data_IF_068950503065
#
_entry.id   IF_068950503065
#
_cell.length_a   1.000
_cell.length_b   1.000
_cell.length_c   1.000
_cell.angle_alpha   90.00
_cell.angle_beta   90.00
_cell.angle_gamma   90.00
#
_symmetry.space_group_name_H-M   'P 1'
#
loop_
_entity.id
_entity.type
_entity.pdbx_description
1 polymer ?
#
# COMPACT_ATOMS: atom_id res chain seq x y z
N UNK A 1 -5.56 -7.35 14.01
CA UNK A 1 -4.92 -8.84 14.77
C UNK A 1 -5.38 -10.16 13.78
N UNK A 2 -6.80 -10.08 13.38
CA UNK A 2 -7.44 -10.84 12.95
C UNK A 2 -6.38 -12.02 11.90
N UNK A 3 -5.64 -11.20 11.11
CA UNK A 3 -4.81 -11.97 10.22
C UNK A 3 -3.65 -12.97 10.37
N UNK A 4 -3.09 -12.65 11.80
CA UNK A 4 -2.32 -13.52 12.26
C UNK A 4 -2.25 -14.19 13.14
N UNK A 5 -3.68 -13.87 13.44
CA UNK A 5 -4.57 -15.01 14.42
C UNK A 5 -5.54 -15.78 13.81
N UNK A 6 -5.51 -15.89 12.72
CA UNK A 6 -6.26 -16.77 11.78
C UNK A 6 -5.26 -17.98 11.52
N UNK A 7 -3.75 -18.15 11.99
CA UNK A 7 -2.80 -19.28 11.62
C UNK A 7 -3.06 -19.84 13.33
N UNK A 8 -3.61 -21.57 12.71
CA UNK A 8 -3.50 -22.05 14.39
C UNK A 8 -2.35 -22.99 14.65
N UNK A 9 -1.64 -22.95 13.83
CA UNK A 9 -0.48 -23.72 14.19
C UNK A 9 0.69 -23.71 15.03
N UNK A 10 0.34 -22.52 15.65
CA UNK A 10 1.89 -21.97 16.49
C UNK A 10 1.39 -21.37 17.67
N UNK A 11 -0.22 -21.38 18.51
CA UNK A 11 -0.43 -20.70 19.15
C UNK A 11 0.73 -20.76 20.79
N UNK A 12 1.42 -22.04 20.56
CA UNK A 12 2.20 -22.42 21.79
C UNK A 12 3.81 -21.84 21.28
N UNK A 13 4.55 -21.82 20.39
CA UNK A 13 5.91 -21.36 20.04
C UNK A 13 5.88 -19.51 19.60
N UNK A 14 7.00 -19.28 19.77
CA UNK A 14 7.38 -17.49 19.83
C UNK A 14 6.66 -16.49 20.71
N UNK A 15 5.96 -15.60 19.90
CA UNK A 15 5.82 -14.06 20.21
C UNK A 15 5.46 -13.36 19.21
N UNK A 16 4.78 -12.41 19.39
CA UNK A 16 4.24 -11.40 18.66
C UNK A 16 5.23 -10.69 18.27
N UNK A 17 5.71 -10.03 17.29
CA UNK A 17 6.95 -9.35 17.32
C UNK A 17 6.43 -7.69 16.33
N UNK A 18 6.65 -6.78 16.74
CA UNK A 18 6.27 -5.51 15.54
C UNK A 18 7.03 -4.82 15.03
N UNK A 19 6.96 -4.52 13.72
CA UNK A 19 8.42 -3.72 13.08
C UNK A 19 7.52 -1.84 12.58
N UNK A 20 7.49 -1.02 12.79
CA UNK A 20 7.34 0.28 12.53
C UNK A 20 8.20 0.84 11.76
N UNK A 21 8.42 1.00 10.90
CA UNK A 21 9.38 1.87 9.89
C UNK A 21 8.26 2.77 8.85
N UNK A 22 8.93 3.94 8.58
CA UNK A 22 8.43 5.14 7.95
C UNK A 22 7.92 6.61 8.09
N UNK A 23 7.21 7.37 7.64
CA UNK A 23 7.29 8.88 7.70
C UNK A 23 8.17 9.61 8.35
N UNK A 24 8.62 10.74 8.73
CA UNK A 24 9.48 11.70 8.69
C UNK A 24 9.11 13.24 9.34
N UNK A 25 10.18 14.21 9.88
CA UNK A 25 9.62 15.11 10.75
C UNK A 25 8.81 16.18 9.58
N UNK A 26 7.37 16.18 9.19
CA UNK A 26 6.71 16.74 7.99
C UNK A 26 5.94 17.47 8.57
N UNK A 27 6.20 18.55 7.47
CA UNK A 27 5.52 20.13 8.56
C UNK A 27 3.57 20.08 8.92
N UNK A 28 3.28 19.09 8.68
CA UNK A 28 1.71 18.62 9.00
C UNK A 28 1.44 17.77 9.50
N UNK A 29 2.71 17.16 10.38
CA UNK A 29 2.56 15.73 11.49
C UNK A 29 2.22 14.99 11.03
N UNK A 30 1.94 14.30 10.22
CA UNK A 30 1.07 13.78 9.99
C UNK A 30 1.76 12.51 10.42
N UNK A 31 3.25 11.74 9.82
CA UNK A 31 4.12 10.84 10.43
C UNK A 31 3.68 10.59 11.71
N UNK A 32 4.10 11.83 12.78
CA UNK A 32 3.62 11.90 14.18
C UNK A 32 2.42 11.61 14.63
N UNK A 33 1.57 11.96 13.98
CA UNK A 33 0.19 11.74 14.41
C UNK A 33 -0.15 9.99 13.55
N UNK A 34 0.33 9.61 13.10
CA UNK A 34 0.10 8.02 12.45
C UNK A 34 0.75 6.80 13.47
N UNK A 35 2.24 7.84 13.77
CA UNK A 35 2.60 7.13 14.53
C UNK A 35 2.20 6.83 16.22
N UNK A 36 1.41 7.71 16.37
CA UNK A 36 0.85 7.98 17.74
C UNK A 36 -0.24 6.83 18.15
N UNK A 37 -0.96 7.17 16.71
CA UNK A 37 -2.53 6.55 16.27
C UNK A 37 -1.78 5.00 16.42
N UNK A 38 -1.00 4.33 15.54
CA UNK A 38 -0.55 3.14 15.60
C UNK A 38 -0.05 2.50 17.07
N UNK A 39 1.14 3.14 17.77
CA UNK A 39 1.61 2.85 18.70
C UNK A 39 0.37 2.29 20.04
N UNK A 40 -0.75 3.40 19.69
CA UNK A 40 -1.68 3.46 20.79
C UNK A 40 -2.91 1.98 20.27
N UNK A 41 -3.21 2.12 19.29
CA UNK A 41 -3.99 0.75 18.82
C UNK A 41 -3.15 -0.49 19.06
N UNK A 42 -1.98 -0.25 18.96
CA UNK A 42 -1.21 -1.37 19.03
C UNK A 42 -1.29 -1.96 20.73
N UNK A 43 -1.09 -0.80 21.92
CA UNK A 43 -0.99 -0.50 23.18
C UNK A 43 -2.41 -1.71 24.11
N UNK A 44 -3.82 -1.55 23.29
CA UNK A 44 -4.50 -1.54 23.96
C UNK A 44 -5.13 -2.97 23.42
N UNK A 45 -3.88 -3.81 22.41
CA UNK A 45 -4.20 -5.16 22.38
C UNK A 45 -4.32 -6.18 24.00
N UNK A 46 -5.12 -7.19 23.78
CA UNK A 46 -4.79 -8.15 24.63
C UNK A 46 -3.81 -8.92 24.42
N UNK A 47 -3.21 -9.36 23.29
CA UNK A 47 -2.10 -10.03 23.17
C UNK A 47 -0.51 -9.21 23.46
N UNK A 48 0.54 -9.72 24.06
CA UNK A 48 1.62 -9.05 24.29
C UNK A 48 2.37 -8.71 22.98
N UNK A 49 2.30 -7.43 22.37
CA UNK A 49 2.84 -7.21 21.27
C UNK A 49 4.68 -6.66 21.61
N UNK A 50 5.70 -7.32 21.14
CA UNK A 50 6.79 -6.72 21.40
C UNK A 50 7.11 -5.97 19.83
N UNK A 51 7.43 -4.47 20.90
CA UNK A 51 7.76 -3.51 19.63
C UNK A 51 9.17 -3.91 19.48
N UNK A 52 9.97 -4.15 18.02
CA UNK A 52 11.15 -5.09 17.67
C UNK A 52 12.13 -4.17 16.88
N UNK A 53 11.14 -2.98 16.43
CA UNK A 53 11.65 -2.11 15.14
C UNK A 53 10.82 -0.44 15.21
N UNK A 54 11.31 0.40 15.46
CA UNK A 54 10.87 1.65 15.96
C UNK A 54 11.84 2.97 14.93
N UNK A 55 11.52 2.48 13.57
CA UNK A 55 12.23 3.72 12.56
C UNK A 55 11.47 4.71 11.97
N UNK A 56 10.59 5.05 13.04
CA UNK A 56 9.42 6.28 12.27
C UNK A 56 9.75 8.05 12.54
N UNK A 57 9.20 8.71 12.16
CA UNK A 57 9.15 10.10 11.94
C UNK A 57 10.31 10.85 11.75
N UNK A 58 10.73 11.17 12.95
CA UNK A 58 12.04 11.94 13.52
C UNK A 58 13.09 10.51 13.47
N UNK A 59 12.85 9.70 13.94
CA UNK A 59 14.09 8.48 13.77
C UNK A 59 14.32 8.37 12.78
N UNK A 60 13.31 8.48 11.27
CA UNK A 60 13.44 7.97 10.28
C UNK A 60 13.73 9.87 8.97
N UNK A 61 13.89 10.56 9.70
CA UNK A 61 14.24 12.17 9.15
C UNK A 61 15.17 12.53 9.16
N UNK A 62 15.84 13.24 7.25
CA UNK A 62 17.10 13.80 6.82
C UNK A 62 16.36 14.86 6.58
N UNK A 63 17.41 16.26 7.14
CA UNK A 63 17.11 17.60 6.39
C UNK A 63 18.55 17.54 5.71
N UNK A 64 17.11 18.40 4.35
CA UNK A 64 18.64 18.97 3.00
C UNK A 64 18.20 20.15 2.55
N UNK A 65 18.89 21.58 2.97
CA UNK A 65 18.75 22.52 2.79
C UNK A 65 17.54 23.22 3.35
N UNK A 66 17.23 23.01 4.38
CA UNK A 66 16.44 23.32 5.49
C UNK A 66 14.91 22.60 5.27
N UNK A 67 14.68 21.78 4.43
CA UNK A 67 13.67 20.37 3.89
C UNK A 67 13.93 19.10 4.76
N UNK A 68 12.74 18.89 4.94
CA UNK A 68 12.80 17.38 5.82
C UNK A 68 12.14 16.52 4.91
N UNK A 69 12.81 15.23 4.92
CA UNK A 69 12.23 14.08 3.90
C UNK A 69 13.01 12.31 4.91
N UNK A 70 12.06 12.01 4.33
CA UNK A 70 12.08 10.25 4.75
C UNK A 70 13.69 9.58 4.22
N UNK A 71 14.30 9.01 5.17
CA UNK A 71 15.85 8.22 4.99
C UNK A 71 15.28 6.91 4.57
N UNK A 72 14.28 6.69 5.02
CA UNK A 72 13.35 4.95 4.81
C UNK A 72 12.35 5.30 3.78
N UNK A 73 12.28 5.02 2.37
CA UNK A 73 11.03 4.83 1.51
C UNK A 73 10.36 3.54 1.48
N UNK A 74 11.24 2.36 1.89
CA UNK A 74 10.68 1.01 1.13
C UNK A 74 11.48 -0.30 1.95
N UNK A 75 11.11 -0.95 2.33
CA UNK A 75 11.55 -2.32 3.00
C UNK A 75 10.90 -3.63 2.60
N UNK A 76 11.58 -4.43 2.45
CA UNK A 76 11.33 -6.01 2.23
C UNK A 76 11.70 -6.19 3.51
N UNK A 77 10.76 -7.77 3.94
CA UNK A 77 10.67 -9.08 4.57
C UNK A 77 10.46 -10.12 4.41
N UNK A 78 11.84 -10.66 4.27
CA UNK A 78 12.14 -12.49 4.09
C UNK A 78 11.07 -12.90 5.21
N UNK A 79 9.98 -14.00 4.77
CA UNK A 79 9.23 -14.45 5.29
C UNK A 79 9.90 -15.56 6.05
N UNK A 80 11.54 -16.22 5.43
CA UNK A 80 11.56 -17.30 5.59
C UNK A 80 12.59 -16.99 7.11
N UNK A 81 13.25 -16.04 7.00
CA UNK A 81 14.81 -15.67 7.78
C UNK A 81 13.99 -14.56 9.20
N UNK A 82 13.25 -13.77 8.36
CA UNK A 82 12.07 -12.83 9.38
C UNK A 82 13.25 -11.44 9.47
N UNK A 83 14.39 -11.54 8.47
CA UNK A 83 15.00 -10.35 8.24
C UNK A 83 14.23 -9.13 7.42
N UNK A 84 14.72 -8.13 7.98
CA UNK A 84 14.03 -6.78 7.48
C UNK A 84 14.84 -5.66 6.80
N UNK A 85 15.03 -5.27 5.68
CA UNK A 85 15.99 -4.37 4.82
C UNK A 85 15.13 -3.74 3.97
N UNK A 86 15.96 -2.58 3.94
CA UNK A 86 15.78 -1.52 3.19
C UNK A 86 15.63 -2.25 1.81
N UNK A 87 14.24 -1.58 0.61
CA UNK A 87 14.06 -2.37 -0.38
C UNK A 87 13.62 -1.41 -1.31
N UNK A 88 14.04 -1.34 -2.93
CA UNK A 88 12.97 -0.89 -4.00
C UNK A 88 12.50 -1.46 -4.79
N UNK A 89 11.42 -1.47 -5.15
CA UNK A 89 10.82 -2.27 -5.91
C UNK A 89 10.36 -1.63 -7.44
N UNK A 90 10.85 -1.74 -8.54
CA UNK A 90 10.54 -1.73 -9.86
C UNK A 90 9.33 -2.53 -10.29
N UNK A 91 9.11 -3.47 -10.36
CA UNK A 91 7.86 -4.45 -10.82
C UNK A 91 7.44 -4.50 -9.18
N UNK A 92 5.97 -3.99 -9.24
CA UNK A 92 4.69 -3.88 -8.37
C UNK A 92 3.61 -4.14 -9.03
N UNK A 93 3.09 -5.05 -9.69
CA UNK A 93 2.64 -5.59 -10.42
C UNK A 93 2.05 -6.79 -9.65
N UNK A 94 0.68 -7.56 -9.97
CA UNK A 94 -0.24 -7.41 -11.03
C UNK A 94 -1.26 -5.97 -10.58
N UNK A 95 -1.68 -5.64 -11.56
CA UNK A 95 -3.14 -4.38 -11.95
C UNK A 95 -2.44 -3.39 -11.12
N UNK A 96 -1.38 -2.93 -11.13
CA UNK A 96 -0.70 -1.62 -10.51
C UNK A 96 -2.03 -0.72 -10.57
N UNK A 97 -2.36 0.22 -11.55
CA UNK A 97 -3.28 0.91 -11.76
C UNK A 97 -4.52 0.91 -11.21
N UNK A 98 -4.92 0.05 -11.40
CA UNK A 98 -6.50 -0.75 -10.56
C UNK A 98 -6.31 -0.26 -9.32
N UNK A 99 -5.30 -1.57 -8.83
CA UNK A 99 -5.01 -0.86 -7.12
C UNK A 99 -4.89 0.83 -6.09
N UNK A 100 -3.93 1.25 -7.36
CA UNK A 100 -3.68 2.71 -7.16
C UNK A 100 -4.97 3.70 -6.90
N UNK A 101 -5.75 3.29 -8.14
CA UNK A 101 -7.00 3.90 -7.97
C UNK A 101 -8.10 3.65 -6.87
N UNK A 102 -8.41 2.26 -6.96
CA UNK A 102 -9.37 2.16 -5.58
C UNK A 102 -8.67 2.98 -4.46
N UNK A 103 -7.14 2.71 -4.15
CA UNK A 103 -6.77 4.00 -2.99
C UNK A 103 -6.83 5.02 -3.28
N UNK A 104 -6.95 5.38 -4.35
CA UNK A 104 -7.24 7.46 -4.80
C UNK A 104 -8.31 7.57 -4.75
N UNK A 105 -8.96 6.94 -4.50
CA UNK A 105 -10.87 7.06 -4.65
C UNK A 105 -11.28 6.66 -3.13
N UNK A 106 -10.37 6.38 -2.44
CA UNK A 106 -10.76 6.48 -0.80
C UNK A 106 -11.16 4.90 -0.28
N UNK A 107 -10.96 4.00 -0.95
CA UNK A 107 -10.98 2.23 -0.79
C UNK A 107 -10.72 2.47 0.27
N UNK A 108 -10.73 1.69 1.36
CA UNK A 108 -10.74 0.81 2.64
C UNK A 108 -9.51 0.07 2.69
N UNK A 109 -8.73 -0.23 3.83
CA UNK A 109 -7.27 -1.27 3.47
C UNK A 109 -8.65 -2.70 3.66
N UNK A 110 -7.41 -3.51 2.80
CA UNK A 110 -8.10 -4.91 2.46
C UNK A 110 -7.30 -5.87 2.28
N UNK A 111 -7.38 -7.08 2.93
CA UNK A 111 -6.17 -8.07 2.45
C UNK A 111 -5.89 -8.62 1.13
N UNK A 112 -5.21 -9.05 0.70
CA UNK A 112 -5.43 -8.74 -0.98
C UNK A 112 -4.40 -10.08 -1.01
N UNK A 113 -3.88 -11.41 -0.11
CA UNK A 113 -3.10 -12.37 -0.22
C UNK A 113 -4.18 -13.67 0.50
N UNK A 114 -4.27 -14.57 -0.29
CA UNK A 114 -4.96 -16.15 0.54
C UNK A 114 -3.26 -16.93 0.39
N UNK A 115 -3.15 -16.85 1.58
CA UNK A 115 -1.87 -17.86 2.05
C UNK A 115 -1.88 -19.57 1.49
N UNK A 116 -3.28 -19.75 2.25
CA UNK A 116 -4.22 -21.43 1.97
C UNK A 116 -4.10 -21.79 1.03
N UNK A 117 -4.46 -21.30 -0.24
CA UNK A 117 -4.44 -21.14 -2.02
C UNK A 117 -3.47 -20.30 -2.76
N UNK A 118 -2.62 -19.85 -2.14
CA UNK A 118 -1.59 -19.30 -2.36
C UNK A 118 -1.85 -18.04 -3.67
N UNK A 119 -3.00 -17.49 -3.59
CA UNK A 119 -3.58 -16.48 -4.48
C UNK A 119 -3.51 -15.21 -4.25
N UNK A 120 -3.07 -14.10 -4.82
CA UNK A 120 -3.53 -13.17 -5.00
C UNK A 120 -4.82 -12.80 -5.58
N UNK A 121 -5.82 -11.88 -4.70
CA UNK A 121 -6.90 -11.86 -5.15
C UNK A 121 -7.53 -10.64 -5.00
N UNK A 122 -7.61 -9.98 -6.53
CA UNK A 122 -7.57 -8.50 -6.72
C UNK A 122 -9.19 -8.08 -6.90
N UNK A 123 -10.23 -7.34 -6.44
CA UNK A 123 -11.62 -7.03 -6.42
C UNK A 123 -12.47 -7.89 -5.76
N UNK A 124 -13.71 -8.15 -6.52
CA UNK A 124 -14.31 -6.90 -6.99
C UNK A 124 -13.67 -5.51 -6.52
N UNK A 125 -13.69 -4.39 -7.11
CA UNK A 125 -13.99 -2.79 -6.30
C UNK A 125 -14.77 -2.42 -7.21
N UNK A 126 -15.20 -1.18 -6.32
CA UNK A 126 -16.33 -0.32 -6.88
C UNK A 126 -16.03 0.89 -6.05
N UNK A 127 -16.42 1.91 -7.48
CA UNK A 127 -15.98 3.63 -6.98
C UNK A 127 -17.07 4.07 -8.11
N UNK A 128 -17.24 5.62 -7.15
CA UNK A 128 -18.22 6.41 -7.78
C UNK A 128 -16.54 7.30 -9.12
N UNK A 129 -17.14 7.82 -10.32
CA UNK A 129 -16.32 8.83 -10.79
C UNK A 129 -15.45 9.83 -10.20
N UNK A 130 -14.34 9.93 -10.19
CA UNK A 130 -13.65 10.71 -9.73
C UNK A 130 -13.71 12.29 -10.18
N UNK A 131 -13.92 12.87 -9.01
CA UNK A 131 -14.51 14.15 -9.42
C UNK A 131 -13.31 15.10 -9.85
N UNK A 132 -13.82 16.11 -11.03
CA UNK A 132 -12.50 16.60 -11.48
C UNK A 132 -11.27 16.15 -12.81
N UNK A 133 -11.47 14.79 -12.63
CA UNK A 133 -10.92 13.93 -13.33
C UNK A 133 -10.13 14.78 -14.73
N UNK A 134 -10.61 15.00 -15.28
CA UNK A 134 -10.19 15.72 -16.69
C UNK A 134 -8.63 16.82 -16.18
N UNK A 135 -9.68 17.69 -15.16
CA UNK A 135 -9.00 19.29 -14.74
C UNK A 135 -7.57 18.91 -14.68
N UNK A 136 -7.64 17.59 -13.08
CA UNK A 136 -6.26 17.15 -13.06
C UNK A 136 -5.33 16.60 -13.84
N UNK A 137 -6.07 15.85 -14.69
CA UNK A 137 -5.02 15.34 -15.76
C UNK A 137 -4.59 17.27 -16.51
N UNK A 138 -4.31 17.56 -16.26
CA UNK A 138 -4.61 19.04 -17.26
C UNK A 138 -3.39 19.86 -16.65
N UNK A 139 -3.29 19.65 -15.17
CA UNK A 139 -2.60 20.50 -14.23
C UNK A 139 -1.27 20.22 -14.65
N UNK A 140 -0.34 21.56 -14.05
CA UNK A 140 1.38 21.22 -13.85
C UNK A 140 1.25 20.29 -13.37
N UNK A 141 2.73 19.49 -13.02
CA UNK A 141 3.25 18.63 -11.82
C UNK A 141 3.39 19.53 -10.46
N UNK A 142 3.66 20.34 -9.88
CA UNK A 142 3.75 21.33 -9.16
C UNK A 142 2.16 21.64 -8.71
N UNK A 143 0.94 21.67 -9.28
CA UNK A 143 0.11 21.75 -8.58
C UNK A 143 -0.65 19.94 -8.22
N UNK A 144 -0.38 19.12 -9.06
CA UNK A 144 -0.16 17.69 -8.32
C UNK A 144 0.16 17.50 -7.66
N UNK A 145 1.49 18.00 -7.40
CA UNK A 145 1.88 17.40 -5.84
C UNK A 145 1.46 18.15 -5.27
N UNK A 146 1.15 20.16 -4.78
CA UNK A 146 1.04 20.65 -3.94
C UNK A 146 -0.61 19.97 -3.90
N UNK A 147 -1.23 19.43 -4.45
CA UNK A 147 -2.88 18.93 -4.18
C UNK A 147 -3.64 17.76 -3.73
N UNK A 148 -2.48 16.94 -4.69
CA UNK A 148 -2.30 15.18 -4.59
C UNK A 148 -1.64 14.24 -3.40
N UNK A 149 -0.71 15.13 -3.11
CA UNK A 149 0.27 14.63 -2.42
C UNK A 149 0.26 15.36 -0.65
N UNK A 150 0.33 14.64 0.34
CA UNK A 150 0.81 14.55 1.91
C UNK A 150 1.85 15.14 2.18
N UNK A 151 3.17 15.34 1.33
CA UNK A 151 3.79 15.69 1.60
C UNK A 151 4.95 16.42 0.21
N UNK A 152 4.18 17.60 -0.81
CA UNK A 152 4.63 17.89 -1.61
C UNK A 152 6.12 18.03 -1.96
N UNK A 153 6.79 18.46 -1.40
CA UNK A 153 8.74 18.41 -1.30
C UNK A 153 9.10 16.92 -1.00
N UNK A 154 9.07 16.11 -0.35
CA UNK A 154 9.20 14.75 0.12
C UNK A 154 8.83 13.54 -0.81
N UNK A 155 8.20 13.46 -2.08
CA UNK A 155 7.48 13.03 -2.79
C UNK A 155 8.85 12.04 -3.44
N UNK A 156 8.69 10.85 -4.10
CA UNK A 156 9.75 10.19 -5.12
C UNK A 156 9.56 10.79 -6.64
N UNK A 157 10.32 10.68 -7.33
CA UNK A 157 10.84 11.39 -8.56
C UNK A 157 9.79 11.00 -9.49
N UNK A 158 9.19 9.51 -9.39
CA UNK A 158 8.07 9.04 -10.18
C UNK A 158 7.00 9.40 -9.85
N UNK A 159 6.79 9.90 -8.57
CA UNK A 159 4.79 10.62 -7.74
C UNK A 159 4.21 10.71 -8.91
N UNK A 160 4.38 11.92 -9.73
CA UNK A 160 3.72 12.83 -10.41
C UNK A 160 3.03 11.90 -11.75
N UNK A 161 4.18 11.19 -11.95
CA UNK A 161 3.95 10.04 -13.48
C UNK A 161 2.84 9.19 -12.88
N UNK A 162 3.26 8.51 -11.77
CA UNK A 162 2.07 7.62 -11.37
C UNK A 162 0.30 8.45 -10.66
N UNK A 163 0.77 9.29 -10.04
CA UNK A 163 -0.74 9.61 -9.94
C UNK A 163 -1.36 10.00 -11.40
N UNK A 164 -0.49 10.73 -12.77
CA UNK A 164 -1.47 10.43 -13.73
C UNK A 164 -1.50 9.08 -14.21
N UNK A 165 -0.97 8.28 -14.75
CA UNK A 165 -1.51 6.73 -15.08
C UNK A 165 -2.43 6.71 -13.98
N UNK A 166 -2.81 6.95 -12.78
CA UNK A 166 -3.91 6.38 -12.12
C UNK A 166 -5.25 7.64 -12.17
N UNK A 167 -4.97 8.19 -12.46
CA UNK A 167 -5.87 9.63 -13.18
C UNK A 167 -6.90 8.87 -14.54
N UNK A 168 -5.48 8.59 -15.24
CA UNK A 168 -5.91 7.99 -16.51
C UNK A 168 -6.88 6.82 -16.35
N UNK A 169 -6.51 6.09 -15.34
CA UNK A 169 -7.28 4.86 -15.27
C UNK A 169 -8.43 5.18 -14.80
N UNK A 170 -8.43 5.99 -13.94
CA UNK A 170 -9.76 7.00 -12.84
C UNK A 170 -10.81 7.44 -14.44
N UNK A 171 -10.56 7.93 -15.57
CA UNK A 171 -11.21 8.93 -16.22
C UNK A 171 -11.60 7.16 -17.73
N UNK A 172 -10.55 6.18 -17.88
CA UNK A 172 -11.22 5.47 -18.26
C UNK A 172 -12.04 4.54 -17.65
N UNK A 173 -11.83 4.20 -16.73
CA UNK A 173 -12.91 3.44 -15.45
C UNK A 173 -13.91 4.11 -14.62
N UNK A 174 -14.76 5.18 -14.72
CA UNK A 174 -15.61 5.47 -14.02
C UNK A 174 -16.21 4.77 -12.94
N UNK A 175 -16.51 3.46 -13.51
CA UNK A 175 -17.28 2.57 -12.60
C UNK A 175 -16.70 0.98 -12.74
N UNK A 176 -15.97 0.57 -12.20
CA UNK A 176 -14.92 -0.56 -12.61
C UNK A 176 -16.10 -2.17 -12.18
N UNK A 177 -17.19 -1.85 -11.45
CA UNK A 177 -17.20 -3.01 -10.77
C UNK A 177 -18.05 -4.43 -11.88
N UNK A 178 -18.88 -3.59 -13.07
CA UNK A 178 -19.39 -4.09 -13.95
C UNK A 178 -18.66 -4.44 -15.30
N UNK A 179 -17.51 -3.33 -15.47
CA UNK A 179 -16.64 -3.59 -16.82
C UNK A 179 -15.37 -4.15 -16.17
N UNK A 180 -14.90 -4.31 -15.25
CA UNK A 180 -13.46 -4.71 -14.96
C UNK A 180 -13.73 -6.35 -14.47
N UNK A 181 -14.92 -6.55 -13.43
CA UNK A 181 -15.01 -7.89 -13.00
C UNK A 181 -16.24 -8.60 -13.21
N UNK A 182 -16.00 -9.58 -14.17
CA UNK A 182 -16.86 -9.94 -14.96
C UNK A 182 -17.92 -11.40 -13.71
N UNK A 183 -19.13 -11.23 -13.41
CA UNK A 183 -19.92 -11.80 -12.52
C UNK A 183 -19.71 -11.32 -11.06
N UNK A 184 -19.14 -9.93 -10.63
CA UNK A 184 -18.66 -9.48 -9.63
C UNK A 184 -17.40 -10.55 -9.05
N UNK A 185 -16.43 -10.77 -9.76
CA UNK A 185 -15.74 -12.38 -9.13
C UNK A 185 -14.15 -11.32 -9.32
N UNK A 186 -13.25 -11.97 -7.97
CA UNK A 186 -12.14 -11.10 -7.96
C UNK A 186 -11.62 -11.36 -9.28
N UNK A 187 -10.02 -10.77 -9.80
CA UNK A 187 -9.26 -11.25 -10.85
C UNK A 187 -8.37 -11.90 -9.26
N UNK A 188 -7.95 -13.26 -9.93
CA UNK A 188 -6.97 -14.25 -9.59
C UNK A 188 -6.02 -14.42 -10.02
N UNK A 189 -4.38 -14.46 -9.49
CA UNK A 189 -3.50 -14.57 -9.56
C UNK A 189 -2.69 -15.16 -8.63
N UNK A 190 -1.43 -16.23 -9.47
CA UNK A 190 -0.72 -17.02 -8.90
C UNK A 190 1.00 -16.87 -9.50
N UNK A 191 1.80 -17.41 -8.70
CA UNK A 191 3.10 -17.70 -8.79
C UNK A 191 3.43 -18.61 -10.02
N UNK A 192 4.01 -18.37 -10.89
CA UNK A 192 4.44 -19.77 -11.94
C UNK A 192 5.84 -20.00 -11.49
N UNK A 193 6.33 -20.90 -12.49
CA UNK A 193 7.87 -21.35 -11.79
C UNK A 193 8.89 -20.69 -11.49
N UNK A 194 8.82 -19.53 -12.52
CA UNK A 194 9.86 -18.58 -12.51
C UNK A 194 9.54 -17.40 -11.45
N UNK A 195 8.48 -17.42 -10.40
CA UNK A 195 8.63 -16.90 -9.39
C UNK A 195 7.78 -15.74 -9.87
N UNK A 196 7.35 -15.42 -11.34
CA UNK A 196 6.33 -14.18 -11.60
C UNK A 196 4.74 -14.42 -11.31
N UNK A 197 4.01 -13.42 -11.38
CA UNK A 197 2.70 -13.46 -10.99
C UNK A 197 1.92 -13.57 -12.74
N UNK A 198 1.06 -14.76 -12.20
CA UNK A 198 0.24 -15.32 -13.68
C UNK A 198 -1.34 -15.11 -13.24
N UNK A 199 -2.04 -14.59 -14.05
CA UNK A 199 -3.48 -14.66 -14.47
C UNK A 199 -4.52 -15.75 -14.39
N UNK A 200 -4.54 -16.31 -12.87
CA UNK A 200 -5.64 -17.76 -13.23
C UNK A 200 -7.05 -17.73 -14.53
N UNK A 201 -7.13 -18.10 -15.22
CA UNK A 201 -8.73 -17.97 -15.80
C UNK A 201 -9.37 -19.16 -15.00
N UNK A 202 -10.88 -18.29 -15.15
CA UNK A 202 -11.67 -18.71 -14.19
C UNK A 202 -11.72 -20.59 -15.29
N UNK A 203 -12.19 -21.11 -14.54
CA UNK A 203 -12.62 -22.18 -15.63
C UNK A 203 -14.11 -22.17 -16.27
N UNK A 204 -14.37 -21.94 -17.41
CA UNK A 204 -15.66 -21.19 -17.96
C UNK A 204 -15.76 -20.17 -18.65
N UNK A 205 -15.14 -19.46 -19.57
CA UNK A 205 -14.72 -18.26 -20.35
C UNK A 205 -15.47 -19.13 -21.51
#
# INVERSE_FOLDING_TARGET
MNSIKSFSDHTQCGRLEVHLVGGFSDDRQLSQKLTHQLLSEFDRQEDDIHLVTLCVTELNDREENENHFPVIYGIAVNIKTSEIYRASFQDRGPEEELRAARALTGGPMISIYDAETEQLRIGPYSWMPFPHVDFWLQQDDKQILENLSTSPLAEPPHFVKHIRSTLMFLKKYPSPANTLFLGNKALLYKKNEDGLWEKISSPGS
#
